data_IF_615855704462
#
_entry.id   IF_615855704462
#
_cell.length_a   1.000
_cell.length_b   1.000
_cell.length_c   1.000
_cell.angle_alpha   90.00
_cell.angle_beta   90.00
_cell.angle_gamma   90.00
#
_symmetry.space_group_name_H-M   'P 1'
#
loop_
_entity.id
_entity.type
_entity.pdbx_description
1 polymer ?
#
# COMPACT_ATOMS: atom_id res chain seq x y z
N UNK A 1 -50.81 -56.81 43.52
CA UNK A 1 -50.87 -55.39 43.57
C UNK A 1 -49.04 -55.29 43.50
N UNK A 2 -48.54 -54.64 42.40
CA UNK A 2 -47.31 -54.54 42.66
C UNK A 2 -47.16 -53.10 41.93
N UNK A 3 -46.05 -51.97 43.11
CA UNK A 3 -45.93 -51.39 42.76
C UNK A 3 -44.45 -50.87 41.60
N UNK A 4 -44.59 -50.28 40.93
CA UNK A 4 -43.12 -50.32 40.40
C UNK A 4 -42.87 -48.75 40.62
N UNK A 5 -41.75 -48.85 41.05
CA UNK A 5 -41.11 -47.08 41.54
C UNK A 5 -40.09 -46.31 40.05
N UNK A 6 -40.13 -45.29 40.07
CA UNK A 6 -39.94 -44.41 38.62
C UNK A 6 -38.68 -44.01 39.48
N UNK A 7 -37.61 -43.93 38.60
CA UNK A 7 -36.12 -43.53 39.13
C UNK A 7 -36.31 -42.19 37.88
N UNK A 8 -36.40 -41.14 38.45
CA UNK A 8 -36.13 -40.05 37.01
C UNK A 8 -34.28 -40.06 37.53
N UNK A 9 -34.05 -39.81 36.14
CA UNK A 9 -32.58 -39.53 36.21
C UNK A 9 -32.50 -38.00 35.43
N UNK A 10 -31.90 -36.99 36.12
CA UNK A 10 -31.46 -35.79 36.08
C UNK A 10 -30.31 -35.73 35.72
N UNK A 11 -30.10 -35.50 34.29
CA UNK A 11 -28.70 -35.26 33.85
C UNK A 11 -28.80 -34.00 33.57
N UNK A 12 -27.93 -33.05 34.31
CA UNK A 12 -27.08 -31.93 34.92
C UNK A 12 -26.15 -31.96 33.35
N UNK A 13 -26.63 -31.01 32.44
CA UNK A 13 -25.65 -30.64 31.21
C UNK A 13 -24.84 -29.62 32.14
N UNK A 14 -23.57 -30.19 32.27
CA UNK A 14 -22.62 -29.31 32.20
C UNK A 14 -21.63 -28.68 30.90
N UNK A 15 -22.53 -27.43 31.26
CA UNK A 15 -21.73 -26.28 30.53
C UNK A 15 -20.47 -26.28 30.61
N UNK A 16 -19.64 -26.84 30.12
CA UNK A 16 -18.35 -26.46 29.83
C UNK A 16 -17.53 -25.27 29.10
N UNK A 17 -17.92 -24.35 29.66
CA UNK A 17 -17.12 -23.27 29.54
C UNK A 17 -15.46 -23.25 28.70
N UNK A 18 -15.07 -23.99 26.81
CA UNK A 18 -14.10 -23.66 27.03
C UNK A 18 -13.19 -22.62 27.18
N UNK A 19 -12.35 -22.58 27.77
CA UNK A 19 -10.87 -21.47 27.63
C UNK A 19 -10.91 -20.95 26.48
N UNK A 20 -10.82 -19.58 26.23
CA UNK A 20 -10.58 -18.94 24.96
C UNK A 20 -9.14 -19.30 25.26
N UNK A 21 -8.31 -20.20 24.73
CA UNK A 21 -6.81 -20.42 24.92
C UNK A 21 -6.33 -19.58 23.38
N UNK A 22 -6.95 -19.25 22.66
CA UNK A 22 -6.05 -18.56 21.83
C UNK A 22 -6.05 -16.92 22.03
N UNK A 23 -5.96 -16.38 23.16
CA UNK A 23 -5.58 -14.92 23.42
C UNK A 23 -4.26 -14.35 24.32
N UNK A 24 -3.28 -15.88 24.17
CA UNK A 24 -2.11 -15.17 24.95
C UNK A 24 -1.32 -13.89 24.99
N UNK A 25 -1.14 -13.11 23.64
CA UNK A 25 0.07 -11.84 23.85
C UNK A 25 -0.74 -11.26 23.13
N UNK A 26 -1.71 -11.07 22.18
CA UNK A 26 -2.93 -10.46 21.42
C UNK A 26 -3.55 -9.67 22.45
N UNK A 27 -3.93 -9.93 23.57
CA UNK A 27 -4.89 -9.94 24.67
C UNK A 27 -4.79 -8.85 25.19
N UNK A 28 -3.05 -8.89 25.87
CA UNK A 28 -2.20 -8.80 26.59
C UNK A 28 -2.01 -7.04 26.58
N UNK A 29 -1.42 -7.08 24.94
CA UNK A 29 -1.04 -6.09 24.25
C UNK A 29 -2.09 -5.15 23.88
N UNK A 30 -3.53 -5.38 23.51
CA UNK A 30 -4.82 -4.80 23.19
C UNK A 30 -5.27 -4.15 24.31
N UNK A 31 -5.52 -4.65 25.97
CA UNK A 31 -5.47 -4.14 27.19
C UNK A 31 -4.60 -3.24 27.50
N UNK A 32 -3.01 -3.07 26.90
CA UNK A 32 -2.32 -2.78 26.96
C UNK A 32 -2.20 -1.28 26.59
N UNK A 33 -2.62 -0.89 25.48
CA UNK A 33 -3.14 0.00 24.49
C UNK A 33 -4.46 0.55 25.16
N UNK A 34 -5.53 0.03 24.90
CA UNK A 34 -6.56 0.37 25.57
C UNK A 34 -6.38 1.35 27.27
N UNK A 35 -5.26 0.79 27.70
CA UNK A 35 -5.02 2.03 29.15
C UNK A 35 -4.52 3.33 28.20
N UNK A 36 -3.81 2.79 27.66
CA UNK A 36 -3.02 4.44 26.25
C UNK A 36 -4.06 5.05 26.04
N UNK A 37 -5.42 4.87 26.35
CA UNK A 37 -6.51 5.95 25.28
C UNK A 37 -7.01 5.30 24.29
N UNK A 38 -6.75 4.11 23.94
CA UNK A 38 -7.74 2.70 23.16
C UNK A 38 -7.62 3.37 21.38
N UNK A 39 -6.76 4.25 21.36
CA UNK A 39 -6.29 5.14 19.80
C UNK A 39 -5.04 4.54 19.35
N UNK A 40 -4.79 4.91 17.94
CA UNK A 40 -3.57 4.42 17.28
C UNK A 40 -3.54 5.47 16.65
N UNK A 41 -2.48 6.49 16.17
CA UNK A 41 -2.04 7.46 15.13
C UNK A 41 -1.10 7.21 13.71
N UNK A 42 -1.54 6.96 12.98
CA UNK A 42 -0.76 6.68 11.72
C UNK A 42 -0.95 7.64 10.65
N UNK A 43 0.62 7.34 10.47
CA UNK A 43 0.95 8.37 9.30
C UNK A 43 1.30 7.92 7.89
N UNK A 44 0.73 8.17 7.15
CA UNK A 44 1.25 7.21 6.08
C UNK A 44 0.70 7.55 4.51
N UNK A 45 0.79 6.40 3.22
CA UNK A 45 0.86 7.14 1.74
C UNK A 45 0.32 6.25 1.28
N UNK A 46 -0.37 5.30 2.73
CA UNK A 46 -1.54 4.03 2.21
C UNK A 46 -3.47 4.63 1.56
N UNK A 47 -3.65 4.73 0.42
CA UNK A 47 -4.85 4.81 0.24
C UNK A 47 -6.05 4.72 1.51
N UNK A 48 -6.79 5.95 1.52
CA UNK A 48 -8.12 6.01 2.65
C UNK A 48 -8.96 4.65 2.71
N UNK A 49 -9.60 4.38 1.45
CA UNK A 49 -10.58 3.38 1.72
C UNK A 49 -9.63 1.82 2.22
N UNK A 50 -7.89 2.15 1.57
CA UNK A 50 -7.74 0.57 2.32
C UNK A 50 -7.18 0.51 3.96
N UNK A 51 -7.20 1.48 4.33
CA UNK A 51 -6.53 2.22 5.80
C UNK A 51 -8.23 2.16 6.21
N UNK A 52 -9.47 2.75 5.79
CA UNK A 52 -10.54 2.19 6.38
C UNK A 52 -11.29 0.85 6.31
N UNK A 53 -10.73 -0.23 5.63
CA UNK A 53 -11.03 -1.49 5.77
C UNK A 53 -10.36 -2.25 6.94
N UNK A 54 -8.89 -1.57 7.21
CA UNK A 54 -8.29 -2.06 8.01
C UNK A 54 -8.85 -2.03 9.75
N UNK A 55 -8.64 -0.11 9.31
CA UNK A 55 -9.23 0.18 10.73
C UNK A 55 -10.73 -0.40 11.34
N UNK A 56 -11.28 -0.29 10.21
CA UNK A 56 -13.39 -1.02 10.83
C UNK A 56 -13.21 -2.14 11.34
N UNK A 57 -12.04 -3.19 10.93
CA UNK A 57 -11.59 -4.56 11.07
C UNK A 57 -10.89 -4.94 12.50
N UNK A 58 -10.09 -3.82 12.62
CA UNK A 58 -9.23 -4.12 13.73
C UNK A 58 -9.85 -3.27 15.26
N UNK A 59 -10.96 -2.25 14.83
CA UNK A 59 -11.99 -1.76 15.64
C UNK A 59 -12.77 -2.54 16.03
N UNK A 60 -13.53 -3.41 15.08
CA UNK A 60 -14.74 -4.82 15.37
C UNK A 60 -14.01 -5.76 16.53
N UNK A 61 -12.27 -6.05 15.85
CA UNK A 61 -11.51 -7.13 16.88
C UNK A 61 -11.12 -6.55 18.13
N UNK A 62 -10.72 -5.45 18.18
CA UNK A 62 -9.86 -5.21 19.34
C UNK A 62 -10.76 -3.81 20.44
N UNK A 63 -11.39 -3.26 19.82
CA UNK A 63 -11.88 -1.86 20.06
C UNK A 63 -11.43 -0.67 20.06
N UNK A 64 -9.56 -0.89 19.43
CA UNK A 64 -8.64 0.17 19.06
C UNK A 64 -9.43 1.02 18.18
N UNK A 65 -9.20 2.16 18.36
CA UNK A 65 -9.90 3.10 17.41
C UNK A 65 -8.61 4.11 16.18
N UNK A 66 -8.65 3.83 14.94
CA UNK A 66 -7.44 4.29 14.16
C UNK A 66 -7.45 5.54 13.81
N UNK A 67 -6.60 7.07 13.97
CA UNK A 67 -6.71 8.18 14.06
C UNK A 67 -5.71 8.53 12.73
N UNK A 68 -6.03 8.30 11.07
CA UNK A 68 -5.61 8.35 9.78
C UNK A 68 -4.78 9.40 9.32
N UNK A 69 -3.85 10.23 9.21
CA UNK A 69 -3.32 10.85 8.22
C UNK A 69 -2.67 10.40 6.84
N UNK A 70 -3.05 11.06 6.01
CA UNK A 70 -3.00 10.39 4.95
C UNK A 70 -2.07 11.82 3.83
N UNK A 71 -1.16 11.16 3.57
CA UNK A 71 -0.58 12.00 2.33
C UNK A 71 0.07 10.94 1.50
N UNK A 72 1.51 11.84 0.46
CA UNK A 72 2.25 11.52 0.19
C UNK A 72 3.32 11.02 0.51
N UNK A 73 4.14 9.93 0.27
CA UNK A 73 5.45 9.30 0.98
C UNK A 73 6.64 10.74 1.26
N UNK A 74 7.30 11.50 0.18
CA UNK A 74 7.65 12.87 0.70
C UNK A 74 7.19 13.05 2.08
N UNK A 75 5.99 13.69 1.85
CA UNK A 75 4.85 14.51 2.69
C UNK A 75 5.00 13.70 4.19
N UNK A 76 4.82 12.24 4.14
CA UNK A 76 4.85 12.12 5.39
C UNK A 76 6.23 11.63 5.58
N UNK A 77 7.31 11.65 5.07
CA UNK A 77 8.89 11.79 5.66
C UNK A 77 9.19 13.02 6.22
N UNK A 78 8.91 14.26 5.66
CA UNK A 78 8.72 15.54 6.40
C UNK A 78 8.42 15.65 7.15
N UNK A 79 7.12 15.59 7.54
CA UNK A 79 5.90 15.77 8.42
C UNK A 79 6.72 15.10 9.75
N UNK A 80 7.34 13.37 9.97
CA UNK A 80 7.97 12.67 10.23
C UNK A 80 8.89 13.05 10.92
N UNK A 81 10.14 13.25 10.27
CA UNK A 81 11.31 14.03 10.73
C UNK A 81 11.28 15.77 10.91
N UNK A 82 10.16 16.75 10.63
CA UNK A 82 9.94 17.92 11.25
C UNK A 82 10.08 17.41 12.95
N UNK A 83 8.37 16.93 12.95
CA UNK A 83 7.58 16.86 14.57
C UNK A 83 8.82 16.28 15.02
N UNK A 84 9.59 14.93 15.00
CA UNK A 84 10.35 14.40 15.25
C UNK A 84 11.85 15.04 15.59
N UNK A 85 12.22 15.90 15.56
CA UNK A 85 13.76 17.10 15.41
C UNK A 85 12.99 18.02 16.35
N UNK A 86 11.74 18.31 16.81
CA UNK A 86 11.19 19.67 17.16
C UNK A 86 10.67 19.09 18.82
N UNK A 87 10.88 17.52 18.66
CA UNK A 87 11.06 16.90 20.14
C UNK A 87 9.33 16.41 20.45
N UNK A 88 8.69 16.77 19.49
CA UNK A 88 7.27 16.57 19.46
C UNK A 88 6.45 15.49 18.66
N UNK A 89 7.10 14.08 18.51
CA UNK A 89 6.38 13.81 17.76
C UNK A 89 4.78 13.00 18.12
N UNK A 90 4.02 13.00 17.15
CA UNK A 90 2.86 13.08 17.15
C UNK A 90 1.92 11.52 16.65
N UNK A 91 3.05 10.80 16.04
CA UNK A 91 2.54 9.57 15.12
C UNK A 91 2.81 8.42 16.43
N UNK A 92 2.19 7.04 16.07
CA UNK A 92 2.55 6.03 16.88
C UNK A 92 3.14 4.92 15.27
N UNK A 93 2.59 5.17 14.44
CA UNK A 93 3.18 4.32 13.62
C UNK A 93 2.74 5.16 12.44
N UNK A 94 4.15 4.70 11.41
CA UNK A 94 4.40 5.26 10.21
C UNK A 94 4.39 4.30 8.91
N UNK A 95 3.77 4.96 7.83
CA UNK A 95 3.75 3.61 6.89
C UNK A 95 3.80 4.32 5.39
N UNK A 96 4.67 3.83 5.10
CA UNK A 96 4.96 4.50 3.37
C UNK A 96 6.09 3.59 2.89
N UNK A 97 6.48 4.01 1.42
CA UNK A 97 7.37 3.40 0.50
C UNK A 97 8.50 3.30 1.28
N UNK A 98 9.09 1.48 0.76
CA UNK A 98 10.28 1.57 1.19
C UNK A 98 11.73 2.54 1.08
N UNK A 99 11.88 2.81 0.45
CA UNK A 99 13.07 3.63 0.13
C UNK A 99 12.86 5.34 1.31
N UNK A 100 11.50 5.80 1.33
CA UNK A 100 11.31 6.82 2.01
C UNK A 100 11.11 6.43 3.59
N UNK A 101 10.88 5.64 4.02
CA UNK A 101 10.75 4.55 5.25
C UNK A 101 12.54 4.52 5.67
N UNK A 102 13.35 4.46 4.51
CA UNK A 102 15.09 4.32 5.34
C UNK A 102 15.27 5.77 5.55
N UNK A 103 15.10 6.35 4.73
CA UNK A 103 15.56 7.88 4.77
C UNK A 103 14.71 8.29 6.40
N UNK A 104 13.63 8.23 7.10
CA UNK A 104 12.95 8.26 8.33
C UNK A 104 13.91 7.71 9.32
N UNK A 105 14.17 6.16 8.95
CA UNK A 105 15.05 5.11 9.90
C UNK A 105 16.31 6.11 10.17
N UNK A 106 16.79 5.92 8.96
CA UNK A 106 18.70 6.71 8.83
C UNK A 106 18.93 7.91 9.96
N UNK A 107 17.82 8.66 9.69
CA UNK A 107 17.20 10.01 10.38
C UNK A 107 17.68 9.41 12.23
N UNK A 108 17.06 8.12 12.79
CA UNK A 108 17.01 7.93 13.95
C UNK A 108 15.32 7.95 14.69
N UNK A 109 14.28 8.04 13.78
CA UNK A 109 13.24 8.44 13.74
C UNK A 109 11.91 7.34 13.79
N UNK A 110 12.85 5.90 14.21
CA UNK A 110 11.58 4.57 14.11
C UNK A 110 12.15 3.63 14.86
N UNK A 111 11.37 3.04 15.73
CA UNK A 111 11.66 2.03 16.30
C UNK A 111 12.02 1.00 16.08
N UNK A 112 12.67 0.03 16.32
CA UNK A 112 12.32 -1.37 15.96
C UNK A 112 11.37 -2.44 16.66
N UNK A 113 10.49 -2.64 15.96
CA UNK A 113 9.22 -3.52 16.75
C UNK A 113 9.50 -5.31 16.00
N UNK A 114 9.62 -6.13 16.74
CA UNK A 114 9.87 -7.40 15.36
C UNK A 114 8.29 -8.37 16.17
N UNK A 115 7.03 -7.81 15.31
CA UNK A 115 5.77 -8.38 15.17
C UNK A 115 5.84 -9.78 15.39
N UNK A 116 5.15 -10.52 15.84
CA UNK A 116 5.03 -12.16 15.73
C UNK A 116 4.70 -12.14 14.32
N UNK A 117 3.63 -11.21 13.70
CA UNK A 117 3.13 -11.86 12.43
C UNK A 117 3.89 -11.54 11.22
N UNK A 118 5.18 -10.84 11.74
CA UNK A 118 6.27 -10.64 10.37
C UNK A 118 6.61 -11.69 10.39
N UNK A 119 7.01 -13.00 11.09
CA UNK A 119 7.36 -14.29 11.05
C UNK A 119 6.90 -14.75 9.62
N UNK A 120 5.47 -14.70 8.84
CA UNK A 120 5.25 -15.36 8.22
C UNK A 120 5.22 -14.34 6.53
N UNK A 121 6.37 -13.78 6.60
CA UNK A 121 6.86 -13.23 5.45
C UNK A 121 8.07 -13.62 4.93
N UNK A 122 8.67 -14.09 3.55
CA UNK A 122 9.27 -14.40 3.07
C UNK A 122 11.01 -13.68 3.36
N UNK A 123 11.58 -14.00 3.95
CA UNK A 123 13.21 -13.48 4.05
C UNK A 123 13.47 -12.32 3.39
N UNK A 124 13.41 -12.61 1.93
CA UNK A 124 13.60 -11.52 1.18
C UNK A 124 12.95 -10.34 1.11
N UNK A 125 12.15 -10.21 1.49
CA UNK A 125 11.20 -9.08 1.93
C UNK A 125 10.90 -8.09 3.32
N UNK A 126 12.25 -9.37 4.08
CA UNK A 126 12.29 -8.05 5.26
C UNK A 126 14.12 -7.93 5.64
N UNK A 127 13.46 -6.29 5.50
CA UNK A 127 14.11 -5.23 5.83
C UNK A 127 14.78 -5.61 7.45
N UNK A 128 16.23 -5.56 8.23
CA UNK A 128 16.77 -6.28 9.19
C UNK A 128 16.14 -5.14 10.18
N UNK A 129 16.18 -3.64 9.44
CA UNK A 129 16.12 -2.74 10.62
C UNK A 129 14.51 -2.30 10.80
N UNK A 130 13.60 -2.47 9.13
CA UNK A 130 12.03 -2.14 9.30
C UNK A 130 11.29 -2.80 9.25
N UNK A 131 11.43 -4.62 9.38
CA UNK A 131 10.45 -5.27 9.19
C UNK A 131 10.20 -5.65 7.42
N UNK A 132 9.38 -6.21 7.62
CA UNK A 132 8.85 -6.62 6.08
C UNK A 132 8.45 -5.47 5.46
N UNK A 133 8.27 -5.55 4.32
CA UNK A 133 7.61 -5.11 3.10
C UNK A 133 6.65 -5.49 2.86
N UNK A 134 5.56 -5.43 2.98
CA UNK A 134 4.13 -6.10 3.45
C UNK A 134 3.22 -5.86 1.93
N UNK A 135 3.73 -5.11 1.07
CA UNK A 135 3.14 -4.91 -0.24
C UNK A 135 4.10 -4.34 -1.38
N UNK A 136 3.61 -5.10 -2.32
CA UNK A 136 4.90 -3.86 -4.08
C UNK A 136 3.54 -3.52 -4.78
N UNK A 137 3.61 -2.06 -4.89
CA UNK A 137 2.46 -1.38 -5.53
C UNK A 137 2.89 -1.59 -7.01
N UNK A 138 2.14 -2.29 -7.93
CA UNK A 138 2.39 -2.74 -9.04
C UNK A 138 1.73 -1.07 -9.95
N UNK A 139 2.90 -0.75 -10.48
CA UNK A 139 2.44 0.82 -11.61
C UNK A 139 2.62 0.34 -12.67
N UNK A 140 1.36 0.20 -13.53
CA UNK A 140 1.22 0.67 -15.24
C UNK A 140 0.41 1.36 -15.38
N UNK A 141 0.24 1.06 -16.75
CA UNK A 141 -1.13 1.38 -17.68
C UNK A 141 -2.25 1.10 -17.59
N UNK A 142 -3.29 1.77 -16.93
CA UNK A 142 -4.70 1.64 -16.73
C UNK A 142 -5.35 2.52 -17.40
N UNK A 143 -6.81 1.85 -17.94
CA UNK A 143 -7.69 2.56 -18.86
C UNK A 143 -9.02 2.48 -18.46
N UNK A 144 -9.98 2.66 -19.06
CA UNK A 144 -11.26 3.22 -18.93
C UNK A 144 -11.69 1.96 -20.25
N UNK A 145 -12.28 0.87 -20.00
CA UNK A 145 -12.19 -0.02 -20.91
C UNK A 145 -13.90 -0.05 -21.74
N UNK A 146 -14.91 1.10 -20.75
CA UNK A 146 -16.22 1.58 -21.67
C UNK A 146 -15.82 2.47 -22.65
N UNK A 147 -14.88 3.13 -22.45
CA UNK A 147 -14.13 4.77 -23.53
C UNK A 147 -12.98 4.08 -24.43
N UNK A 148 -11.88 3.13 -23.91
CA UNK A 148 -11.09 2.51 -24.63
C UNK A 148 -10.94 1.12 -24.91
N UNK A 149 -11.32 0.17 -26.47
CA UNK A 149 -11.82 -0.79 -26.00
C UNK A 149 -10.45 -1.65 -25.77
N UNK A 150 -10.20 -2.96 -25.82
CA UNK A 150 -9.59 -3.41 -25.37
C UNK A 150 -8.34 -3.74 -26.58
N UNK A 151 -9.09 -3.96 -27.83
CA UNK A 151 -8.77 -4.17 -29.22
C UNK A 151 -7.68 -2.58 -29.38
N UNK A 152 -8.39 -1.63 -28.90
CA UNK A 152 -7.52 -0.20 -29.19
C UNK A 152 -6.90 -0.10 -27.85
N UNK A 153 -6.73 -0.68 -26.76
CA UNK A 153 -6.04 -0.18 -25.82
C UNK A 153 -4.13 -0.53 -26.26
N UNK A 154 -3.43 0.21 -25.60
CA UNK A 154 -1.73 0.34 -25.93
C UNK A 154 -1.09 -1.40 -25.56
N UNK A 155 -0.53 -1.86 -26.21
CA UNK A 155 0.34 -2.85 -26.03
C UNK A 155 1.90 -2.45 -25.01
N UNK A 156 2.26 -1.43 -25.44
CA UNK A 156 3.68 -1.27 -24.47
C UNK A 156 3.44 0.35 -23.84
N UNK A 157 4.09 0.65 -23.26
CA UNK A 157 4.99 2.14 -22.38
C UNK A 157 5.06 3.02 -23.63
N UNK A 158 5.28 3.20 -24.84
CA UNK A 158 5.43 3.84 -25.81
C UNK A 158 4.57 3.70 -26.61
N UNK A 159 3.18 3.25 -26.15
CA UNK A 159 2.39 3.64 -27.30
C UNK A 159 1.04 4.11 -26.86
N UNK A 160 1.63 4.92 -25.36
CA UNK A 160 1.06 6.31 -24.77
C UNK A 160 1.22 7.19 -25.85
N UNK A 161 2.32 7.29 -26.47
CA UNK A 161 2.55 8.24 -26.94
C UNK A 161 1.98 8.79 -28.48
N UNK A 162 1.64 7.67 -28.64
CA UNK A 162 1.05 7.59 -30.10
C UNK A 162 -0.67 8.69 -30.36
N UNK A 163 -0.40 9.04 -31.92
CA UNK A 163 -1.59 9.99 -32.07
C UNK A 163 -2.61 10.19 -31.20
N UNK A 164 -3.60 9.02 -30.90
CA UNK A 164 -4.93 8.49 -30.57
C UNK A 164 -5.48 8.45 -29.29
N UNK A 165 -3.83 8.28 -28.67
CA UNK A 165 -3.67 8.83 -27.30
C UNK A 165 -3.71 10.38 -26.97
N UNK A 166 -3.72 11.64 -27.46
CA UNK A 166 -3.45 12.69 -27.22
C UNK A 166 -4.43 13.40 -26.77
N UNK A 167 -3.82 14.20 -25.63
CA UNK A 167 -4.85 14.54 -24.95
C UNK A 167 -6.09 13.39 -23.84
N UNK A 168 -5.90 12.53 -24.08
CA UNK A 168 -6.53 11.55 -23.23
C UNK A 168 -5.70 10.94 -21.81
N UNK A 169 -4.33 11.27 -21.30
CA UNK A 169 -3.37 10.64 -20.80
C UNK A 169 -2.93 11.56 -19.46
N UNK A 170 -3.10 11.00 -18.64
CA UNK A 170 -3.23 11.10 -17.56
C UNK A 170 -2.11 10.43 -16.57
N UNK A 171 -0.78 11.42 -15.88
CA UNK A 171 0.13 10.90 -15.09
C UNK A 171 0.42 11.33 -13.72
N UNK A 172 0.77 10.80 -12.78
CA UNK A 172 1.43 11.49 -11.88
C UNK A 172 2.22 12.23 -12.18
N UNK A 173 2.61 13.67 -11.38
CA UNK A 173 3.86 14.43 -11.51
C UNK A 173 4.89 13.83 -10.93
N UNK A 174 5.83 13.74 -11.73
CA UNK A 174 7.04 13.05 -11.04
C UNK A 174 7.92 14.37 -10.49
N UNK A 175 8.33 15.39 -10.91
CA UNK A 175 8.28 16.65 -10.36
C UNK A 175 7.97 16.38 -8.70
N UNK A 176 7.18 16.20 -8.00
CA UNK A 176 6.59 15.99 -6.76
C UNK A 176 6.22 15.16 -6.28
N UNK A 177 6.23 13.99 -6.95
CA UNK A 177 5.82 12.78 -6.44
C UNK A 177 6.56 11.33 -6.22
N UNK A 178 7.38 11.55 -5.66
CA UNK A 178 8.69 10.47 -5.04
C UNK A 178 8.58 8.92 -6.18
N UNK A 179 7.10 8.51 -5.71
CA UNK A 179 6.99 6.94 -6.07
C UNK A 179 7.15 7.18 -7.89
N UNK A 180 6.65 8.07 -8.30
CA UNK A 180 6.30 8.51 -9.80
C UNK A 180 7.89 9.07 -10.55
N UNK A 181 8.75 9.32 -9.37
CA UNK A 181 10.44 9.87 -9.92
C UNK A 181 11.17 8.91 -9.76
N UNK A 182 10.87 7.97 -8.77
CA UNK A 182 11.23 6.69 -8.74
C UNK A 182 10.82 5.72 -9.80
N UNK A 183 10.12 5.32 -10.50
CA UNK A 183 8.77 4.69 -11.30
C UNK A 183 10.28 4.92 -12.84
N UNK A 184 9.96 5.83 -13.14
CA UNK A 184 10.55 6.86 -14.02
C UNK A 184 11.92 6.50 -14.34
N UNK A 185 12.95 7.04 -13.34
CA UNK A 185 14.29 6.40 -13.43
C UNK A 185 14.47 4.79 -13.14
N UNK A 186 13.87 4.36 -13.37
CA UNK A 186 13.64 2.79 -13.12
C UNK A 186 13.15 2.29 -14.56
N UNK A 187 12.73 3.23 -15.69
CA UNK A 187 12.06 2.59 -16.85
C UNK A 187 13.01 1.76 -17.58
N UNK A 188 14.26 1.93 -17.62
CA UNK A 188 15.28 1.21 -18.50
C UNK A 188 15.20 0.11 -17.91
N UNK A 189 15.13 -0.63 -16.85
CA UNK A 189 14.91 -1.70 -16.28
C UNK A 189 13.37 -2.57 -17.31
N UNK A 190 12.83 -2.16 -17.84
CA UNK A 190 11.65 -2.82 -18.34
C UNK A 190 11.40 -2.40 -19.41
N UNK A 191 11.75 -1.07 -20.35
CA UNK A 191 12.00 -0.69 -21.94
C UNK A 191 12.92 -1.40 -22.56
N UNK A 192 14.03 -2.20 -22.07
CA UNK A 192 15.33 -2.83 -22.92
C UNK A 192 16.53 -1.39 -22.69
N UNK A 193 16.45 -0.89 -21.91
CA UNK A 193 17.96 0.10 -21.75
C UNK A 193 17.52 1.36 -21.56
N UNK A 194 18.50 2.46 -21.01
CA UNK A 194 18.18 3.49 -20.63
C UNK A 194 17.90 4.72 -22.00
N UNK A 195 19.07 4.78 -23.20
CA UNK A 195 18.48 5.39 -24.20
C UNK A 195 16.78 5.19 -24.45
N UNK A 196 16.09 3.82 -24.52
CA UNK A 196 14.88 4.24 -24.97
C UNK A 196 14.06 4.62 -23.62
N UNK A 197 14.16 4.43 -22.79
CA UNK A 197 13.35 4.89 -21.23
C UNK A 197 13.50 6.45 -21.36
N UNK A 198 14.57 6.94 -21.63
CA UNK A 198 14.76 8.46 -21.51
C UNK A 198 14.04 8.78 -23.05
N UNK A 199 13.84 8.50 -24.06
CA UNK A 199 13.38 8.76 -25.35
C UNK A 199 11.53 8.79 -25.38
N UNK A 200 11.34 7.71 -24.34
CA UNK A 200 10.17 7.50 -23.81
C UNK A 200 9.50 9.14 -23.06
N UNK A 201 9.97 8.92 -21.78
CA UNK A 201 10.05 10.17 -20.74
C UNK A 201 10.11 11.35 -21.80
N UNK A 202 11.03 11.54 -22.69
CA UNK A 202 10.79 12.95 -23.28
C UNK A 202 9.70 13.11 -24.42
N UNK A 203 8.86 11.93 -25.02
CA UNK A 203 8.18 11.93 -25.95
C UNK A 203 6.95 12.10 -25.50
N UNK A 204 6.52 11.49 -23.85
CA UNK A 204 5.73 11.55 -22.84
C UNK A 204 5.27 12.77 -22.87
N UNK A 205 6.53 13.44 -22.41
CA UNK A 205 6.30 14.92 -22.50
C UNK A 205 5.92 16.11 -23.18
N UNK A 206 6.32 15.44 -23.87
CA UNK A 206 5.89 16.27 -25.66
C UNK A 206 4.00 16.36 -25.75
N UNK A 207 3.71 15.09 -25.38
CA UNK A 207 2.20 14.96 -25.60
C UNK A 207 1.23 15.85 -24.67
N UNK A 208 2.00 16.56 -23.85
CA UNK A 208 1.31 16.93 -22.94
C UNK A 208 0.38 16.54 -21.96
N UNK A 209 0.69 15.32 -21.16
CA UNK A 209 0.06 14.75 -20.56
C UNK A 209 -0.86 15.42 -19.45
N UNK A 210 -2.09 15.11 -18.86
CA UNK A 210 -2.38 15.60 -18.06
C UNK A 210 -1.71 15.22 -16.29
N UNK A 211 -1.16 16.11 -16.23
CA UNK A 211 -0.14 16.02 -14.62
C UNK A 211 -1.03 16.18 -13.68
N UNK A 212 -0.88 15.26 -12.33
CA UNK A 212 -1.70 15.54 -11.09
C UNK A 212 -0.76 14.65 -10.11
N UNK A 213 -1.13 15.18 -8.63
CA UNK A 213 -0.09 15.20 -7.29
C UNK A 213 0.25 13.53 -7.20
N UNK A 214 -0.30 12.47 -7.65
CA UNK A 214 -0.33 10.98 -7.65
C UNK A 214 -0.85 10.25 -8.06
N UNK A 215 -0.64 8.76 -7.94
CA UNK A 215 -1.27 7.69 -8.31
C UNK A 215 -2.46 7.96 -8.11
N UNK A 216 -2.63 8.21 -7.08
CA UNK A 216 -4.36 8.14 -6.52
C UNK A 216 -5.46 9.06 -7.38
N UNK A 217 -4.77 10.43 -7.33
CA UNK A 217 -5.67 11.14 -8.00
C UNK A 217 -5.55 10.68 -9.87
N UNK A 218 -4.43 10.02 -10.42
CA UNK A 218 -4.42 9.54 -11.59
C UNK A 218 -5.70 8.51 -11.93
N UNK A 219 -5.54 7.90 -10.89
CA UNK A 219 -6.52 6.45 -10.65
C UNK A 219 -7.93 6.96 -10.94
N UNK A 220 -8.25 8.13 -9.81
CA UNK A 220 -9.50 8.58 -10.22
C UNK A 220 -10.15 9.38 -11.37
N UNK A 221 -9.46 10.12 -12.33
CA UNK A 221 -9.80 10.26 -13.40
C UNK A 221 -9.45 9.44 -14.54
N UNK A 222 -8.76 8.52 -14.44
CA UNK A 222 -9.32 7.21 -15.45
C UNK A 222 -10.59 6.63 -14.85
N UNK A 223 -11.19 6.38 -13.28
CA UNK A 223 -12.48 6.20 -12.95
C UNK A 223 -13.38 6.80 -13.39
N UNK A 224 -13.10 8.19 -13.67
CA UNK A 224 -14.83 9.09 -13.84
C UNK A 224 -14.70 9.13 -15.48
N UNK A 225 -13.32 8.83 -16.30
CA UNK A 225 -13.86 8.91 -17.60
C UNK A 225 -13.50 10.22 -18.15
N UNK A 226 -12.77 11.16 -17.30
CA UNK A 226 -12.07 12.78 -17.25
C UNK A 226 -11.14 12.45 -18.37
N UNK A 227 -10.21 11.06 -17.81
CA UNK A 227 -9.10 11.31 -18.70
C UNK A 227 -8.79 9.37 -18.70
N UNK A 228 -9.32 8.88 -20.28
CA UNK A 228 -9.29 7.48 -20.23
C UNK A 228 -8.93 6.15 -19.94
N UNK A 229 -7.10 7.27 -19.77
CA UNK A 229 -6.31 6.59 -19.77
C UNK A 229 -5.23 6.63 -19.20
N UNK A 230 -3.81 6.05 -18.71
CA UNK A 230 -2.47 6.80 -17.96
C UNK A 230 -2.12 5.74 -17.01
N UNK A 231 -1.19 6.47 -16.46
CA UNK A 231 -0.47 5.67 -15.27
C UNK A 231 -0.86 5.53 -13.93
N UNK A 232 -1.05 4.37 -13.40
CA UNK A 232 -1.52 4.61 -11.90
C UNK A 232 -1.81 2.93 -11.46
N UNK A 233 -2.14 2.35 -10.17
CA UNK A 233 -1.52 1.76 -9.81
C UNK A 233 -3.00 0.59 -10.51
N UNK A 234 -2.08 -0.82 -10.43
CA UNK A 234 -2.91 -2.07 -11.48
C UNK A 234 -4.04 -2.22 -10.57
N UNK A 235 -3.56 -2.39 -9.15
CA UNK A 235 -5.17 -2.56 -8.30
C UNK A 235 -5.97 -1.87 -8.62
N UNK A 236 -6.28 -0.58 -9.10
CA UNK A 236 -7.59 -0.13 -9.51
C UNK A 236 -8.87 -1.02 -10.22
N UNK A 237 -8.26 -1.62 -11.08
CA UNK A 237 -8.56 -2.43 -12.12
C UNK A 237 -10.07 -3.58 -10.88
N UNK A 238 -9.09 -4.17 -9.69
CA UNK A 238 -10.64 -5.06 -8.68
C UNK A 238 -11.07 -3.78 -8.25
N UNK A 239 -10.50 -3.24 -7.60
CA UNK A 239 -10.73 -1.57 -6.27
C UNK A 239 -12.55 -1.27 -7.16
N UNK A 240 -11.83 -0.65 -8.25
CA UNK A 240 -12.78 0.01 -9.09
C UNK A 240 -13.96 -0.68 -9.44
N UNK A 241 -13.89 -1.95 -10.02
CA UNK A 241 -14.29 -2.94 -10.49
C UNK A 241 -15.31 -3.77 -10.22
N UNK A 242 -15.26 -4.00 -8.57
CA UNK A 242 -15.94 -3.81 -7.24
C UNK A 242 -16.85 -2.71 -7.51
N UNK A 243 -17.17 -2.22 -7.69
CA UNK A 243 -18.11 -0.63 -7.42
C UNK A 243 -18.50 -0.17 -9.01
N UNK A 244 -18.35 -1.29 -9.84
CA UNK A 244 -18.89 -1.65 -10.87
C UNK A 244 -18.39 -0.45 -12.48
N UNK A 245 -16.72 -0.34 -11.97
CA UNK A 245 -16.59 0.80 -13.07
C UNK A 245 -15.79 -0.11 -13.98
N UNK A 246 -15.47 -0.28 -15.35
CA UNK A 246 -15.14 -1.08 -15.98
C UNK A 246 -13.75 -0.46 -16.49
N UNK A 247 -12.36 -0.90 -15.25
CA UNK A 247 -11.47 -0.58 -15.72
C UNK A 247 -10.99 -1.87 -16.18
N UNK A 248 -9.57 -1.75 -17.35
CA UNK A 248 -8.97 -2.81 -17.16
C UNK A 248 -6.90 -2.45 -17.24
N UNK A 249 -6.04 -3.62 -17.11
CA UNK A 249 -4.94 -2.40 -17.33
C UNK A 249 -3.98 -3.20 -18.78
N UNK A 250 -2.67 -2.56 -19.05
CA UNK A 250 -2.11 -3.30 -20.25
C UNK A 250 -0.90 -4.43 -19.72
N UNK A 251 -0.90 -5.97 -20.14
CA UNK A 251 -0.19 -6.59 -19.59
C UNK A 251 1.22 -6.43 -20.13
N UNK A 252 1.58 -5.69 -19.41
CA UNK A 252 2.95 -5.32 -20.15
C UNK A 252 4.44 -6.67 -20.09
N UNK A 253 3.72 -7.95 -19.21
CA UNK A 253 4.43 -8.95 -18.53
C UNK A 253 5.44 -8.83 -17.27
N UNK A 254 6.46 -7.38 -17.65
CA UNK A 254 7.08 -7.21 -16.38
C UNK A 254 6.77 -5.54 -15.59
N UNK A 255 6.48 -5.84 -14.50
CA UNK A 255 6.02 -4.35 -14.04
C UNK A 255 6.84 -4.29 -12.62
N UNK A 256 6.84 -2.82 -12.91
CA UNK A 256 7.99 -2.51 -11.48
C UNK A 256 7.23 -2.40 -9.88
N UNK A 257 7.37 -2.13 -9.35
CA UNK A 257 6.61 -2.19 -7.75
C UNK A 257 7.68 -1.39 -6.91
N UNK A 258 6.85 -0.27 -6.50
CA UNK A 258 7.04 0.47 -5.39
C UNK A 258 6.97 -0.65 -3.69
N UNK A 259 7.92 -1.19 -3.00
CA UNK A 259 8.11 -1.96 -1.89
C UNK A 259 7.42 -0.58 -0.63
N UNK A 260 6.19 -1.65 0.44
CA UNK A 260 5.97 -0.69 1.66
C UNK A 260 6.25 -1.28 2.54
N UNK A 261 6.86 -0.31 3.92
CA UNK A 261 6.68 -0.70 5.19
C UNK A 261 6.06 -0.01 6.11
N UNK A 262 5.70 -0.69 7.32
CA UNK A 262 4.73 -0.60 8.09
C UNK A 262 6.37 -0.36 9.44
N UNK A 263 6.37 0.76 10.30
CA UNK A 263 7.28 0.52 11.49
C UNK A 263 6.94 1.54 12.58
N UNK A 264 7.39 1.28 13.80
CA UNK A 264 7.02 2.23 14.80
C UNK A 264 7.37 3.45 14.84
N UNK A 265 6.64 4.35 15.33
CA UNK A 265 7.82 5.24 15.43
C UNK A 265 8.87 5.82 16.73
N UNK A 266 9.59 6.19 16.59
CA UNK A 266 10.79 5.91 18.26
C UNK A 266 10.19 6.94 19.08
N UNK A 267 9.77 7.34 19.21
CA UNK A 267 8.66 7.59 20.60
C UNK A 267 7.31 7.75 20.55
N UNK A 268 6.71 7.11 20.43
CA UNK A 268 4.72 6.68 20.19
C UNK A 268 4.53 7.58 20.81
N UNK A 269 3.78 8.20 21.13
CA UNK A 269 2.54 8.38 22.26
C UNK A 269 2.05 7.21 22.66
N UNK A 270 1.29 6.01 21.99
CA UNK A 270 0.97 5.58 22.23
C UNK A 270 1.67 3.95 21.54
N UNK A 271 2.99 3.40 22.74
CA UNK A 271 3.45 2.42 22.09
C UNK A 271 2.98 1.17 21.47
N UNK A 272 1.69 0.90 22.87
CA UNK A 272 1.23 -0.17 22.85
C UNK A 272 -0.10 -0.51 21.72
N UNK A 273 -0.39 0.71 21.24
CA UNK A 273 -1.59 1.00 20.28
C UNK A 273 -0.77 0.78 18.81
N UNK A 274 0.17 1.65 18.91
CA UNK A 274 1.25 0.96 17.51
C UNK A 274 1.53 0.00 17.71
N UNK A 275 1.82 -1.07 18.14
CA UNK A 275 2.21 -2.52 18.11
C UNK A 275 1.12 -3.19 17.72
N UNK A 276 -0.03 -3.24 18.96
CA UNK A 276 -1.22 -3.72 17.91
C UNK A 276 -1.72 -3.81 17.15
N UNK A 277 -1.68 -2.38 16.60
CA UNK A 277 -1.77 -2.33 15.24
C UNK A 277 -1.04 -2.66 13.95
N UNK A 278 0.36 -3.12 14.16
CA UNK A 278 1.37 -3.41 13.56
C UNK A 278 1.30 -4.89 13.36
N UNK A 279 1.10 -5.69 14.30
CA UNK A 279 0.01 -7.00 14.32
C UNK A 279 -0.58 -7.39 13.71
N UNK A 280 -1.88 -6.67 13.92
CA UNK A 280 -2.99 -6.79 13.05
C UNK A 280 -2.40 -6.54 11.54
N UNK A 281 -2.31 -5.25 11.41
CA UNK A 281 -2.24 -5.00 9.93
C UNK A 281 -1.20 -5.98 9.17
N UNK A 282 0.18 -6.36 9.53
CA UNK A 282 0.71 -7.85 9.17
C UNK A 282 0.07 -9.15 9.47
N UNK A 283 -1.25 -9.42 10.11
CA UNK A 283 -1.56 -10.54 10.16
C UNK A 283 -2.35 -11.01 9.30
N UNK A 284 -2.89 -12.54 8.99
CA UNK A 284 -3.26 -12.97 7.77
C UNK A 284 -4.60 -11.85 7.87
N UNK A 285 -5.71 -11.49 8.55
CA UNK A 285 -6.72 -10.79 8.43
C UNK A 285 -6.38 -9.60 7.64
N UNK A 286 -5.49 -8.86 8.11
CA UNK A 286 -5.38 -7.30 7.34
C UNK A 286 -4.75 -7.52 6.01
N UNK A 287 -3.60 -8.31 5.98
CA UNK A 287 -3.57 -8.63 4.56
C UNK A 287 -4.34 -9.73 3.65
N UNK A 288 -5.35 -10.57 4.19
CA UNK A 288 -6.91 -10.31 3.44
C UNK A 288 -7.36 -9.34 3.01
N UNK A 289 -7.56 -8.86 3.71
CA UNK A 289 -8.17 -7.46 2.92
C UNK A 289 -7.93 -6.99 2.21
N UNK A 290 -6.52 -6.61 2.01
CA UNK A 290 -5.30 -5.49 1.29
C UNK A 290 -5.73 -6.43 0.36
N UNK A 291 -5.42 -7.91 -0.30
CA UNK A 291 -5.05 -8.42 -1.31
C UNK A 291 -6.76 -8.29 -1.77
N UNK A 292 -7.62 -8.93 -0.81
CA UNK A 292 -9.03 -8.24 -1.60
C UNK A 292 -9.51 -7.50 -2.24
N UNK A 293 -8.80 -6.55 -2.24
CA UNK A 293 -9.17 -5.09 -2.93
C UNK A 293 -8.10 -4.79 -4.26
N UNK A 294 -7.38 -5.91 -4.63
CA UNK A 294 -6.07 -6.12 -5.68
C UNK A 294 -4.60 -5.08 -4.94
N UNK A 295 -4.73 -5.18 -3.80
CA UNK A 295 -3.08 -5.30 -3.24
C UNK A 295 -2.86 -6.30 -3.78
N UNK A 296 -0.92 -6.17 -3.97
CA UNK A 296 -0.14 -7.59 -3.98
C UNK A 296 0.93 -7.44 -2.49
N UNK A 297 0.25 -8.08 -1.83
CA UNK A 297 1.08 -8.11 -0.59
C UNK A 297 2.04 -9.61 -0.55
N UNK A 298 2.84 -9.09 0.11
CA UNK A 298 4.09 -10.02 -0.39
C UNK A 298 3.98 -11.15 0.81
N UNK A 299 3.14 -11.33 1.63
CA UNK A 299 2.88 -12.50 2.89
C UNK A 299 2.53 -13.62 1.71
N UNK A 300 3.47 -14.84 2.05
CA UNK A 300 3.09 -16.15 1.38
C UNK A 300 1.35 -16.73 1.57
N UNK A 301 1.25 -17.00 0.13
CA UNK A 301 0.15 -17.93 0.46
C UNK A 301 -1.48 -16.72 0.42
N UNK A 302 -1.53 -15.42 -0.06
CA UNK A 302 -2.57 -14.33 -0.22
C UNK A 302 -1.74 -13.91 -1.52
N UNK A 303 -2.75 -13.81 -2.73
CA UNK A 303 -3.11 -13.57 -3.53
C UNK A 303 -4.46 -12.66 -3.75
N UNK A 304 -3.85 -11.15 -4.52
CA UNK A 304 -5.01 -10.87 -5.54
C UNK A 304 -5.70 -10.97 -6.03
N UNK A 305 -6.97 -11.12 -6.53
CA UNK A 305 -8.22 -11.51 -7.19
C UNK A 305 -7.98 -10.68 -8.73
N UNK A 306 -6.58 -10.60 -9.48
CA UNK A 306 -6.29 -10.31 -10.56
C UNK A 306 -6.20 -11.47 -11.31
N UNK A 307 -6.61 -11.51 -12.64
CA UNK A 307 -6.24 -12.67 -13.54
C UNK A 307 -4.62 -12.60 -13.81
N UNK A 308 -4.12 -13.66 -13.68
CA UNK A 308 -2.89 -13.68 -13.84
C UNK A 308 -2.02 -13.28 -13.40
N UNK A 309 -1.95 -12.73 -11.53
CA UNK A 309 -1.52 -12.06 -10.32
C UNK A 309 -0.20 -13.22 -10.36
N UNK A 310 -0.06 -14.44 -10.81
CA UNK A 310 0.68 -15.41 -10.61
C UNK A 310 2.09 -15.58 -11.81
N UNK A 311 1.69 -14.86 -12.88
CA UNK A 311 2.58 -14.35 -13.60
C UNK A 311 2.99 -13.27 -13.88
N UNK A 312 2.72 -12.77 -12.77
CA UNK A 312 3.44 -10.86 -13.27
C UNK A 312 5.02 -11.17 -12.62
N UNK A 313 5.73 -10.59 -13.55
CA UNK A 313 7.16 -10.51 -13.20
C UNK A 313 7.52 -9.23 -12.67
N UNK A 314 7.77 -9.73 -11.39
CA UNK A 314 8.13 -7.66 -10.87
C UNK A 314 9.78 -7.58 -10.93
N UNK A 315 9.66 -6.47 -11.06
CA UNK A 315 11.03 -5.78 -11.36
C UNK A 315 11.65 -5.28 -10.32
N UNK A 316 12.32 -4.87 -9.38
CA UNK A 316 12.65 -4.19 -8.36
C UNK A 316 13.37 -2.87 -8.53
N UNK A 317 12.87 -2.07 -8.36
CA UNK A 317 13.09 -0.51 -8.71
C UNK A 317 14.39 0.02 -7.77
N UNK A 318 15.41 0.21 -8.02
CA UNK A 318 16.89 0.58 -7.45
C UNK A 318 16.14 1.81 -6.55
N UNK A 319 16.91 1.93 -5.10
CA UNK A 319 16.39 2.36 -4.28
C UNK A 319 17.24 4.10 -4.56
N UNK A 320 16.57 5.24 -4.14
CA UNK A 320 17.52 6.52 -3.89
C UNK A 320 17.40 7.25 -2.65
N UNK A 321 18.64 8.10 -1.97
CA UNK A 321 18.64 8.67 -1.26
C UNK A 321 17.92 9.50 -1.39
N UNK A 322 17.54 10.78 -0.07
CA UNK A 322 17.22 11.95 -0.06
C UNK A 322 17.34 12.98 -1.58
N UNK A 323 19.18 12.62 -2.01
CA UNK A 323 19.70 13.46 -2.60
C UNK A 323 19.77 12.88 -4.12
N UNK A 324 19.05 11.86 -4.49
CA UNK A 324 19.00 11.28 -5.85
C UNK A 324 17.26 11.54 -6.18
N UNK A 325 16.17 11.51 -4.93
CA UNK A 325 15.22 12.42 -5.38
C UNK A 325 15.23 13.54 -5.41
N UNK A 326 15.56 14.52 -4.95
CA UNK A 326 15.94 15.98 -4.96
C UNK A 326 16.15 15.87 -7.01
N UNK A 327 17.59 15.44 -7.08
CA UNK A 327 18.15 15.63 -8.43
C UNK A 327 17.60 15.17 -9.27
N UNK A 328 16.18 14.14 -9.49
CA UNK A 328 15.71 13.50 -10.24
C UNK A 328 13.98 14.12 -10.48
N UNK A 329 13.75 14.60 -9.56
CA UNK A 329 12.46 15.43 -9.55
C UNK A 329 12.26 16.90 -10.35
N UNK A 330 13.91 17.21 -9.99
CA UNK A 330 14.19 18.32 -10.85
C UNK A 330 14.87 18.32 -11.89
N UNK A 331 14.70 17.41 -12.62
CA UNK A 331 14.98 16.73 -14.23
C UNK A 331 13.94 16.53 -14.49
N UNK A 332 12.88 15.87 -13.62
CA UNK A 332 11.52 15.61 -14.55
C UNK A 332 11.07 17.20 -14.41
N UNK A 333 10.77 18.08 -13.45
CA UNK A 333 10.04 19.17 -13.48
C UNK A 333 10.61 20.15 -15.06
N UNK A 334 11.95 20.28 -15.93
CA UNK A 334 12.49 20.34 -16.93
C UNK A 334 12.16 19.75 -17.84
N UNK A 335 11.93 18.35 -17.77
CA UNK A 335 11.42 17.53 -19.15
C UNK A 335 9.70 17.84 -19.18
N UNK A 336 8.45 17.89 -18.18
CA UNK A 336 7.28 18.01 -18.57
C UNK A 336 6.69 19.54 -18.02
N UNK A 337 7.36 20.58 -17.42
CA UNK A 337 6.96 21.62 -17.03
C UNK A 337 7.28 23.06 -17.67
N UNK A 338 8.65 22.84 -18.69
CA UNK A 338 8.94 24.08 -19.86
C UNK A 338 8.15 23.95 -20.81
#
# INVERSE_FOLDING_TARGET
>A
MKMTRLFTVAWLFGVASLPNLLFGQDGKLVEAAKKEGGKVVVYGSLENDTMDLIAGALKRKTGLETEYWREAANKVTDRVVNESRAGRPLCDVVLTTDATMQIIQKNGFLARYDSPSARAFPKEVIDPNLGPSYRKTLIGIVYHAGIIKPAEAPRSLEDLVKPQYKGKVVIPDASQHTTTAQWMANLHKVMGGKERADKFIRDLAATKPLLVPSLTPAGERITTGEMPIGIAFVKNVVFYGKKGVPLDYVRLGKFMGDGQSISLAAKPPHPNAGKAFIDFFLGEEGLRLMAGIGEFVTRTGIYPPIPDADKIEMVEMDDMDQKGFADKMQEYRKIFLQ
#
